data_IF_791138022121
#
_entry.id   IF_791138022121
#
_cell.length_a   1.000
_cell.length_b   1.000
_cell.length_c   1.000
_cell.angle_alpha   90.00
_cell.angle_beta   90.00
_cell.angle_gamma   90.00
#
_symmetry.space_group_name_H-M   'P 1'
#
loop_
_entity.id
_entity.type
_entity.pdbx_description
1 polymer ?
#
# COMPACT_ATOMS: atom_id res chain seq x y z
N UNK A 1 2.63 38.88 -42.77
CA UNK A 1 2.29 37.77 -42.19
C UNK A 1 0.86 38.58 -41.83
N UNK A 2 -0.31 37.67 -42.93
CA UNK A 2 -1.70 37.68 -42.79
C UNK A 2 -2.24 37.48 -41.45
N UNK A 3 -2.20 37.95 -40.73
CA UNK A 3 -3.31 38.39 -39.80
C UNK A 3 -4.78 37.76 -40.02
N UNK A 4 -4.76 36.06 -39.73
CA UNK A 4 -6.07 35.08 -39.76
C UNK A 4 -7.38 35.51 -38.20
N UNK A 5 -7.96 36.57 -38.98
CA UNK A 5 -9.18 37.08 -37.70
C UNK A 5 -9.95 36.12 -38.02
N UNK A 6 -9.94 35.30 -36.82
CA UNK A 6 -11.35 34.37 -36.68
C UNK A 6 -13.08 35.61 -37.15
N UNK A 7 -13.96 34.96 -37.76
CA UNK A 7 -14.90 35.51 -38.37
C UNK A 7 -16.22 35.34 -36.92
N UNK A 8 -15.65 34.08 -35.90
CA UNK A 8 -16.72 34.23 -35.00
C UNK A 8 -16.12 34.30 -33.82
N UNK A 9 -16.59 34.88 -32.56
CA UNK A 9 -15.85 34.77 -31.38
C UNK A 9 -15.15 33.90 -30.69
N UNK A 10 -14.03 34.39 -29.91
CA UNK A 10 -12.95 33.11 -29.45
C UNK A 10 -14.56 32.32 -28.41
N UNK A 11 -14.34 30.84 -28.47
CA UNK A 11 -14.58 29.96 -27.39
C UNK A 11 -14.93 30.46 -26.25
N UNK A 12 -15.34 30.42 -25.61
CA UNK A 12 -15.41 30.66 -23.67
C UNK A 12 -14.14 29.96 -22.94
N UNK A 13 -13.90 28.90 -23.25
CA UNK A 13 -12.84 27.75 -23.46
C UNK A 13 -11.81 27.89 -24.27
N UNK A 14 -10.77 28.82 -24.29
CA UNK A 14 -9.29 28.69 -24.86
C UNK A 14 -8.62 27.62 -25.04
N UNK A 15 -8.85 27.18 -23.74
CA UNK A 15 -8.19 25.44 -23.41
C UNK A 15 -7.58 24.83 -24.49
N UNK A 16 -6.31 24.42 -25.19
CA UNK A 16 -6.10 23.64 -26.14
C UNK A 16 -4.99 22.47 -25.42
N UNK A 17 -4.88 21.72 -25.45
CA UNK A 17 -3.81 20.50 -25.37
C UNK A 17 -3.31 19.83 -26.36
N UNK A 18 -2.66 20.86 -27.30
CA UNK A 18 -2.42 20.16 -28.75
C UNK A 18 -0.94 19.25 -28.60
N UNK A 19 -0.61 19.64 -27.69
CA UNK A 19 0.92 18.93 -27.11
C UNK A 19 1.02 17.68 -26.45
N UNK A 20 -0.23 17.55 -26.16
CA UNK A 20 -0.36 15.77 -26.04
C UNK A 20 -0.49 14.86 -26.96
N UNK A 21 0.41 13.82 -26.56
CA UNK A 21 0.47 12.48 -27.52
C UNK A 21 -0.98 11.59 -27.64
N UNK A 22 -1.59 11.14 -28.49
CA UNK A 22 -2.49 10.47 -28.97
C UNK A 22 -2.08 9.33 -29.07
N UNK A 23 -1.99 8.30 -28.22
CA UNK A 23 -1.78 6.85 -28.05
C UNK A 23 -2.86 6.34 -29.35
N UNK A 24 -4.08 6.77 -29.80
CA UNK A 24 -4.76 5.76 -30.82
C UNK A 24 -4.03 6.19 -32.32
N UNK A 25 -3.53 7.25 -32.48
CA UNK A 25 -2.82 7.64 -33.90
C UNK A 25 -1.10 7.17 -33.64
N UNK A 26 -0.64 7.25 -32.80
CA UNK A 26 0.88 6.85 -32.52
C UNK A 26 1.32 5.57 -31.89
N UNK A 27 0.23 4.47 -31.49
CA UNK A 27 0.29 3.15 -31.29
C UNK A 27 -0.35 1.99 -31.26
N UNK A 28 -0.60 1.16 -32.08
CA UNK A 28 -0.80 0.39 -32.89
C UNK A 28 -2.18 -0.28 -32.41
N UNK A 29 -1.49 -0.94 -30.84
CA UNK A 29 -2.55 -1.70 -30.22
C UNK A 29 -3.73 -0.52 -29.30
N UNK A 30 -3.27 0.89 -28.86
CA UNK A 30 -4.43 1.78 -28.47
C UNK A 30 -5.39 2.10 -29.74
N UNK A 31 -4.51 2.09 -30.84
CA UNK A 31 -5.27 2.40 -32.52
C UNK A 31 -6.08 1.10 -32.46
N UNK A 32 -6.03 0.31 -32.77
CA UNK A 32 -6.77 -0.95 -32.58
C UNK A 32 -7.93 -0.87 -31.56
N UNK A 33 -7.47 -0.76 -30.01
CA UNK A 33 -8.56 -0.90 -29.18
C UNK A 33 -9.58 0.71 -29.57
N UNK A 34 -8.86 1.53 -29.71
CA UNK A 34 -9.43 3.16 -29.99
C UNK A 34 -11.35 2.35 -30.86
N UNK A 35 -11.11 1.60 -31.79
CA UNK A 35 -12.09 1.12 -32.37
C UNK A 35 -13.15 0.51 -32.15
N UNK A 36 -12.58 -0.01 -30.61
CA UNK A 36 -14.36 -0.55 -29.99
C UNK A 36 -15.06 0.61 -29.30
N UNK A 37 -14.74 1.96 -29.12
CA UNK A 37 -15.26 2.89 -28.32
C UNK A 37 -15.49 3.93 -29.36
N UNK A 38 -15.38 3.89 -31.26
CA UNK A 38 -15.66 4.98 -31.48
C UNK A 38 -14.66 5.21 -33.05
N UNK A 39 -13.48 4.75 -32.67
CA UNK A 39 -11.79 5.16 -33.43
C UNK A 39 -11.24 5.98 -33.03
N UNK A 40 -10.21 6.12 -34.06
CA UNK A 40 -8.60 7.38 -33.23
C UNK A 40 -9.37 8.62 -33.15
N UNK A 41 -8.76 9.09 -32.39
CA UNK A 41 -9.06 10.67 -32.50
C UNK A 41 -9.32 11.93 -33.43
N UNK A 42 -9.84 11.92 -33.74
CA UNK A 42 -10.00 12.95 -35.12
C UNK A 42 -9.33 14.10 -35.48
N UNK A 43 -8.77 14.11 -36.89
CA UNK A 43 -8.02 15.34 -36.90
C UNK A 43 -8.16 16.54 -36.44
N UNK A 44 -9.13 17.06 -36.32
CA UNK A 44 -9.56 18.18 -35.95
C UNK A 44 -10.40 18.83 -34.35
N UNK A 45 -9.98 17.45 -33.76
CA UNK A 45 -10.58 17.15 -32.48
C UNK A 45 -9.65 18.19 -31.25
N UNK A 46 -10.73 18.53 -30.72
CA UNK A 46 -9.82 19.65 -29.51
C UNK A 46 -9.91 18.92 -28.52
N UNK A 47 -8.47 18.92 -27.79
CA UNK A 47 -8.13 18.12 -26.69
C UNK A 47 -8.04 18.96 -25.49
N UNK A 48 -8.37 18.39 -24.29
CA UNK A 48 -8.26 19.46 -23.05
C UNK A 48 -9.88 20.00 -22.41
N UNK A 49 -10.59 20.00 -23.61
CA UNK A 49 -11.86 20.16 -23.54
C UNK A 49 -13.09 19.77 -22.72
N UNK A 50 -12.78 18.53 -22.52
CA UNK A 50 -13.65 17.67 -21.89
C UNK A 50 -14.01 17.45 -20.61
N UNK A 51 -15.59 18.03 -20.13
CA UNK A 51 -15.32 18.51 -18.71
C UNK A 51 -15.73 17.57 -17.66
N UNK A 52 -16.42 16.25 -18.58
CA UNK A 52 -16.88 15.09 -17.43
C UNK A 52 -15.68 13.83 -17.26
N UNK A 53 -15.25 13.69 -18.32
CA UNK A 53 -14.61 12.27 -18.89
C UNK A 53 -12.68 12.77 -19.20
N UNK A 54 -12.13 13.34 -18.13
CA UNK A 54 -10.65 13.20 -18.37
C UNK A 54 -10.11 12.35 -18.39
N UNK A 55 -8.95 12.27 -18.85
CA UNK A 55 -7.82 11.11 -18.84
C UNK A 55 -8.06 10.53 -17.44
N UNK A 56 -7.81 11.40 -16.52
CA UNK A 56 -7.24 10.93 -15.11
C UNK A 56 -8.76 10.07 -14.51
N UNK A 57 -9.63 10.40 -14.60
CA UNK A 57 -10.98 9.92 -14.62
C UNK A 57 -11.54 8.60 -15.12
N UNK A 58 -10.85 8.59 -16.55
CA UNK A 58 -10.97 7.49 -17.43
C UNK A 58 -10.23 6.18 -16.36
N UNK A 59 -8.87 6.74 -15.79
CA UNK A 59 -7.71 5.94 -15.13
C UNK A 59 -8.64 5.34 -13.89
N UNK A 60 -9.40 5.94 -13.38
CA UNK A 60 -10.08 5.81 -12.28
C UNK A 60 -10.44 4.77 -12.50
N UNK A 61 -11.76 4.70 -13.41
CA UNK A 61 -12.90 4.28 -13.68
C UNK A 61 -11.82 2.97 -14.34
N UNK A 62 -11.44 2.61 -14.83
CA UNK A 62 -10.46 1.36 -15.03
C UNK A 62 -9.71 0.49 -13.65
N UNK A 63 -9.35 1.23 -13.13
CA UNK A 63 -8.90 1.13 -11.91
C UNK A 63 -9.51 0.43 -10.78
N UNK A 64 -11.21 1.30 -10.49
CA UNK A 64 -12.05 0.82 -9.91
C UNK A 64 -12.38 -0.70 -10.46
N UNK A 65 -12.73 -1.12 -11.89
CA UNK A 65 -13.02 -1.84 -12.76
C UNK A 65 -11.83 -3.26 -12.27
N UNK A 66 -10.56 -2.91 -11.67
CA UNK A 66 -9.64 -4.22 -11.93
C UNK A 66 -9.86 -4.57 -10.26
N UNK A 67 -9.51 -3.02 -9.16
CA UNK A 67 -10.13 -3.41 -8.06
C UNK A 67 -11.35 -4.33 -7.39
N UNK A 68 -12.46 -3.95 -8.40
CA UNK A 68 -13.51 -4.76 -8.08
C UNK A 68 -13.17 -6.13 -8.41
N UNK A 69 -12.48 -6.60 -9.42
CA UNK A 69 -12.29 -8.03 -10.30
C UNK A 69 -10.99 -8.45 -9.19
N UNK A 70 -10.44 -7.45 -8.32
CA UNK A 70 -9.45 -8.05 -7.20
C UNK A 70 -10.01 -8.24 -5.90
N UNK A 71 -11.17 -7.56 -5.62
CA UNK A 71 -11.82 -8.05 -5.06
C UNK A 71 -12.76 -8.86 -4.92
N UNK A 72 -13.23 -9.50 -5.89
CA UNK A 72 -14.07 -10.75 -6.28
C UNK A 72 -13.20 -11.71 -6.38
N UNK A 73 -11.60 -11.83 -6.57
CA UNK A 73 -11.03 -12.95 -6.65
C UNK A 73 -10.96 -13.62 -5.22
N UNK A 74 -10.88 -12.27 -4.31
CA UNK A 74 -10.69 -12.83 -2.96
C UNK A 74 -12.17 -12.90 -1.49
N UNK A 75 -13.14 -12.73 -2.40
CA UNK A 75 -14.23 -13.37 -2.07
C UNK A 75 -14.61 -14.60 -1.58
N UNK A 76 -14.13 -16.02 -2.20
CA UNK A 76 -14.25 -16.84 -1.74
C UNK A 76 -13.64 -17.06 -0.56
N UNK A 77 -12.51 -16.45 0.08
CA UNK A 77 -12.33 -16.48 1.57
C UNK A 77 -12.62 -15.96 2.25
N UNK A 78 -13.72 -14.93 2.30
CA UNK A 78 -13.95 -13.86 3.07
C UNK A 78 -15.64 -14.66 3.54
N UNK A 79 -15.69 -15.87 3.11
CA UNK A 79 -16.73 -16.78 3.59
C UNK A 79 -16.40 -17.20 5.30
N UNK A 80 -17.52 -16.85 6.39
CA UNK A 80 -17.76 -17.51 7.54
C UNK A 80 -18.36 -18.25 7.96
N UNK A 81 -17.78 -19.31 8.79
CA UNK A 81 -18.09 -20.48 9.86
C UNK A 81 -18.83 -19.77 11.07
N UNK A 82 -19.57 -20.91 11.66
CA UNK A 82 -19.90 -20.48 12.80
C UNK A 82 -21.13 -19.45 13.48
N UNK A 83 -21.94 -20.02 14.24
CA UNK A 83 -23.31 -19.32 14.56
C UNK A 83 -23.12 -18.51 15.94
N UNK A 84 -23.58 -17.56 15.58
CA UNK A 84 -23.66 -16.20 16.97
C UNK A 84 -23.18 -15.05 16.15
N UNK A 85 -23.13 -13.62 17.19
CA UNK A 85 -22.69 -11.84 16.92
C UNK A 85 -21.44 -12.35 15.93
N UNK A 86 -21.36 -11.24 16.06
CA UNK A 86 -20.22 -10.79 14.09
C UNK A 86 -18.89 -10.89 15.14
N UNK A 87 -18.35 -10.73 16.09
CA UNK A 87 -17.33 -11.53 16.73
C UNK A 87 -16.93 -12.95 16.42
N UNK A 88 -17.97 -13.77 16.80
CA UNK A 88 -17.58 -14.86 16.69
C UNK A 88 -17.81 -15.64 15.64
N UNK A 89 -18.19 -14.99 14.67
CA UNK A 89 -17.95 -15.99 13.17
C UNK A 89 -16.18 -15.32 12.70
N UNK A 90 -15.70 -16.79 12.39
CA UNK A 90 -14.53 -16.87 12.32
C UNK A 90 -14.63 -17.00 10.23
N UNK A 91 -13.19 -16.94 9.99
CA UNK A 91 -13.42 -17.02 8.15
C UNK A 91 -13.16 -18.21 7.73
N UNK A 92 -14.07 -18.94 7.13
CA UNK A 92 -13.98 -20.70 7.28
C UNK A 92 -12.40 -21.07 6.14
N UNK A 93 -11.33 -21.59 7.03
CA UNK A 93 -10.30 -21.97 6.18
C UNK A 93 -10.45 -23.58 5.93
N UNK A 94 -11.33 -24.41 5.90
CA UNK A 94 -11.92 -25.76 5.50
C UNK A 94 -10.94 -26.23 4.38
N UNK A 95 -10.44 -27.17 4.16
CA UNK A 95 -9.70 -27.71 3.07
C UNK A 95 -8.57 -26.87 2.03
N UNK A 96 -8.18 -26.17 3.28
CA UNK A 96 -6.76 -25.78 2.60
C UNK A 96 -7.34 -24.13 1.85
N UNK A 97 -8.51 -24.01 1.61
CA UNK A 97 -9.56 -23.35 0.32
C UNK A 97 -8.75 -21.99 -0.29
N UNK A 98 -7.92 -21.32 0.50
CA UNK A 98 -6.89 -20.12 0.50
C UNK A 98 -5.95 -20.54 -0.66
N UNK A 99 -5.95 -21.88 -0.76
CA UNK A 99 -4.56 -21.69 -1.90
C UNK A 99 -5.27 -22.62 -2.93
N UNK A 100 -6.56 -23.70 -2.66
CA UNK A 100 -7.12 -24.37 -4.41
C UNK A 100 -7.85 -23.28 -4.85
N UNK A 101 -8.34 -21.85 -4.07
CA UNK A 101 -9.41 -20.98 -4.58
C UNK A 101 -8.62 -19.89 -5.26
N UNK A 102 -7.59 -19.99 -4.89
CA UNK A 102 -6.31 -18.66 -5.20
C UNK A 102 -7.23 -17.48 -4.57
N UNK A 103 -7.92 -17.75 -3.90
CA UNK A 103 -8.22 -16.57 -2.92
C UNK A 103 -7.33 -15.63 -1.34
N UNK A 104 -6.38 -16.05 -1.44
CA UNK A 104 -5.46 -16.16 0.01
C UNK A 104 -5.33 -14.59 -0.14
N UNK A 105 -4.99 -13.82 0.67
CA UNK A 105 -4.84 -12.87 1.95
C UNK A 105 -4.35 -12.94 2.87
N UNK A 106 -3.13 -12.05 3.21
CA UNK A 106 -2.08 -11.30 4.30
C UNK A 106 -3.27 -10.99 5.30
N UNK A 107 -4.57 -10.18 4.57
CA UNK A 107 -5.18 -9.15 5.80
C UNK A 107 -6.04 -10.49 6.62
N UNK A 108 -6.62 -10.93 6.24
CA UNK A 108 -7.54 -12.31 6.56
C UNK A 108 -6.84 -13.26 8.14
N UNK A 109 -5.66 -13.69 7.64
CA UNK A 109 -4.82 -14.75 9.50
C UNK A 109 -4.71 -13.37 9.99
N UNK A 110 -4.03 -12.45 9.28
CA UNK A 110 -3.35 -11.63 10.08
C UNK A 110 -4.60 -11.04 11.57
N UNK A 111 -5.69 -10.62 11.08
CA UNK A 111 -6.53 -10.46 12.30
C UNK A 111 -6.57 -11.15 13.84
N UNK A 112 -6.70 -12.20 13.14
CA UNK A 112 -6.42 -13.10 14.68
C UNK A 112 -4.63 -13.68 14.98
N UNK A 113 -4.19 -13.82 13.93
CA UNK A 113 -2.54 -13.88 14.16
C UNK A 113 -1.68 -12.96 14.86
N UNK A 114 -1.92 -11.47 14.96
CA UNK A 114 -2.01 -10.61 15.37
C UNK A 114 -2.46 -10.17 16.44
N UNK A 115 -3.13 -10.74 17.05
CA UNK A 115 -4.05 -10.68 18.40
C UNK A 115 -4.90 -9.11 17.98
N UNK A 116 -5.00 -8.99 16.77
CA UNK A 116 -5.97 -7.85 16.70
C UNK A 116 -7.81 -8.18 16.62
N UNK A 117 -7.86 -9.32 16.54
CA UNK A 117 -9.24 -9.62 16.97
C UNK A 117 -9.65 -9.48 18.68
N UNK A 118 -8.33 -9.57 19.58
CA UNK A 118 -8.68 -9.08 21.29
C UNK A 118 -8.72 -7.88 21.17
N UNK A 119 -8.09 -6.96 20.24
CA UNK A 119 -8.30 -5.34 20.30
C UNK A 119 -6.81 -4.90 20.93
N UNK A 120 -5.75 -5.57 21.05
CA UNK A 120 -4.66 -5.35 21.69
C UNK A 120 -4.10 -4.52 20.78
N UNK A 121 -3.05 -3.17 21.06
CA UNK A 121 -2.33 -2.39 20.24
C UNK A 121 -0.66 -3.01 19.69
N UNK A 122 -0.72 -2.88 18.56
CA UNK A 122 0.44 -3.28 17.88
C UNK A 122 1.81 -2.90 18.70
N UNK A 123 2.87 -3.78 18.45
CA UNK A 123 3.92 -3.90 19.18
C UNK A 123 3.97 -3.75 20.64
N UNK A 124 3.08 -3.27 21.24
CA UNK A 124 2.99 -3.54 22.85
C UNK A 124 2.81 -4.76 23.36
N UNK A 125 1.91 -5.42 22.61
CA UNK A 125 1.40 -7.02 22.47
C UNK A 125 2.64 -7.99 22.43
N UNK A 126 2.70 -8.83 23.03
CA UNK A 126 3.03 -9.89 22.43
C UNK A 126 2.66 -11.09 22.38
N UNK A 127 2.66 -12.73 21.92
CA UNK A 127 2.64 -13.86 22.08
C UNK A 127 3.31 -15.33 22.32
N UNK A 128 3.57 -16.39 22.90
CA UNK A 128 4.00 -16.80 22.78
C UNK A 128 3.54 -18.07 21.51
N UNK A 129 4.35 -18.85 20.53
CA UNK A 129 4.32 -19.21 19.26
C UNK A 129 4.09 -20.53 20.06
N UNK A 130 2.94 -21.33 20.22
CA UNK A 130 2.89 -22.61 20.36
C UNK A 130 2.84 -23.71 19.53
N UNK A 131 3.15 -25.37 19.58
CA UNK A 131 3.62 -26.03 18.38
C UNK A 131 2.07 -26.47 17.82
N UNK A 132 1.84 -27.52 17.02
CA UNK A 132 0.42 -28.10 16.98
C UNK A 132 -0.02 -28.71 17.94
N UNK A 133 0.66 -29.41 18.84
CA UNK A 133 0.32 -29.91 20.58
C UNK A 133 0.23 -29.09 21.35
N UNK A 134 0.33 -27.64 21.09
CA UNK A 134 -0.49 -26.95 22.15
C UNK A 134 0.86 -26.49 23.07
N UNK A 135 2.32 -27.09 23.04
CA UNK A 135 3.34 -26.77 23.50
C UNK A 135 4.23 -25.53 23.33
N UNK A 136 4.65 -24.63 24.09
CA UNK A 136 5.18 -23.22 23.43
C UNK A 136 6.57 -23.82 22.71
N UNK A 137 6.88 -23.10 21.53
CA UNK A 137 8.07 -23.52 20.65
C UNK A 137 9.26 -22.96 21.37
N UNK A 138 10.05 -23.98 21.45
CA UNK A 138 11.25 -23.20 21.74
C UNK A 138 12.52 -23.06 21.22
N UNK A 139 13.12 -22.05 21.07
CA UNK A 139 13.71 -21.57 20.00
C UNK A 139 15.34 -22.39 20.05
N UNK A 140 15.96 -22.10 19.20
CA UNK A 140 17.51 -22.63 19.12
C UNK A 140 18.29 -22.24 20.98
N UNK A 141 17.87 -21.19 21.40
CA UNK A 141 18.51 -21.06 22.75
C UNK A 141 18.04 -21.37 24.17
N UNK A 142 16.80 -22.45 23.58
CA UNK A 142 16.24 -22.21 24.67
C UNK A 142 15.02 -21.72 25.64
N UNK A 143 14.99 -20.46 24.74
CA UNK A 143 13.44 -19.71 25.11
C UNK A 143 12.61 -20.00 24.53
N UNK A 144 11.46 -19.67 25.05
CA UNK A 144 9.83 -19.77 24.53
C UNK A 144 9.51 -18.63 23.45
N UNK A 145 9.27 -19.20 21.84
CA UNK A 145 9.67 -18.50 20.60
C UNK A 145 8.53 -16.73 20.92
N UNK A 146 8.73 -16.04 21.62
CA UNK A 146 7.81 -14.54 21.59
C UNK A 146 7.63 -14.10 20.37
N UNK A 147 6.60 -13.79 20.08
CA UNK A 147 6.11 -12.75 18.54
C UNK A 147 5.93 -11.82 18.92
N UNK A 148 6.15 -10.43 17.79
CA UNK A 148 5.30 -9.93 18.44
C UNK A 148 5.01 -9.17 16.45
N UNK A 149 4.04 -7.85 16.33
CA UNK A 149 4.12 -7.46 15.08
C UNK A 149 4.86 -7.35 13.88
N UNK A 150 5.09 -8.09 13.13
CA UNK A 150 6.04 -8.25 11.99
C UNK A 150 6.11 -6.67 11.19
N UNK A 151 4.88 -6.43 10.73
CA UNK A 151 4.95 -5.35 9.65
C UNK A 151 4.96 -3.99 10.58
N UNK A 152 5.98 -3.29 9.51
CA UNK A 152 6.28 -2.08 9.84
C UNK A 152 4.82 -1.06 10.42
N UNK A 153 5.77 -0.25 11.10
CA UNK A 153 4.86 0.83 12.53
C UNK A 153 3.60 1.70 11.53
N UNK A 154 3.85 1.94 10.22
CA UNK A 154 2.44 2.74 10.10
C UNK A 154 1.43 1.55 9.19
N UNK A 155 2.04 0.43 8.71
CA UNK A 155 1.50 -1.04 8.57
C UNK A 155 0.55 -1.78 9.71
N UNK A 156 1.45 -1.45 10.68
CA UNK A 156 0.16 -2.19 11.79
C UNK A 156 -0.62 -1.06 12.48
N UNK A 157 -0.08 0.05 12.55
CA UNK A 157 -1.16 1.21 12.51
C UNK A 157 -2.36 1.40 11.82
N UNK A 158 -2.09 1.06 10.98
CA UNK A 158 -3.63 1.16 9.64
C UNK A 158 -4.21 -0.49 9.87
N UNK A 159 -3.54 -1.70 10.07
CA UNK A 159 -4.03 -2.95 10.89
C UNK A 159 -4.72 -2.66 12.13
N UNK A 160 -4.19 -1.99 12.92
CA UNK A 160 -4.91 -1.67 14.32
C UNK A 160 -6.12 -0.31 13.79
N UNK A 161 -6.29 0.65 13.52
CA UNK A 161 -7.22 1.81 13.26
C UNK A 161 -8.85 0.87 12.52
N UNK A 162 -8.04 -0.13 11.30
CA UNK A 162 -9.12 -1.02 10.49
C UNK A 162 -10.08 -2.10 11.45
N UNK A 163 -9.08 -2.67 12.14
CA UNK A 163 -9.81 -3.14 13.51
C UNK A 163 -10.81 -2.40 14.24
N UNK A 164 -9.98 -1.33 14.68
CA UNK A 164 -11.10 -0.57 15.86
C UNK A 164 -12.12 -0.14 14.74
N UNK A 165 -12.12 -0.22 13.45
CA UNK A 165 -13.28 0.83 13.14
C UNK A 165 -14.51 -0.75 12.90
N UNK A 166 -13.66 -2.33 12.63
CA UNK A 166 -14.32 -2.99 12.35
C UNK A 166 -15.17 -3.57 13.79
N UNK A 167 -14.59 -3.35 15.03
CA UNK A 167 -15.15 -3.95 16.20
C UNK A 167 -16.20 -2.52 16.26
N UNK A 168 -15.71 -1.51 16.04
CA UNK A 168 -16.93 -0.58 16.18
C UNK A 168 -18.10 -0.57 15.12
N UNK A 169 -17.96 -1.09 14.27
CA UNK A 169 -19.06 -1.88 13.55
C UNK A 169 -20.03 -3.21 14.21
N UNK A 170 -18.81 -3.90 14.75
CA UNK A 170 -19.62 -5.08 15.70
C UNK A 170 -20.66 -4.86 17.21
N UNK A 171 -19.80 -3.25 17.20
CA UNK A 171 -20.88 -3.15 18.58
C UNK A 171 -22.16 -2.47 18.53
N UNK A 172 -22.15 -1.32 16.99
CA UNK A 172 -22.93 -0.97 16.35
C UNK A 172 -24.28 -1.78 15.81
N UNK A 173 -23.83 -3.21 15.50
CA UNK A 173 -24.86 -4.29 14.95
C UNK A 173 -25.29 -4.60 16.03
N UNK A 174 -25.44 -4.40 17.63
CA UNK A 174 -25.95 -4.76 18.79
C UNK A 174 -26.53 -3.49 19.10
N UNK A 175 -26.90 -2.71 18.63
CA UNK A 175 -27.02 -1.74 19.05
C UNK A 175 -28.85 -1.26 18.30
N UNK A 176 -28.19 -1.78 16.71
CA UNK A 176 -28.98 -0.98 15.54
C UNK A 176 -29.08 -2.37 14.77
N UNK A 177 -30.32 -3.00 14.25
CA UNK A 177 -30.49 -3.89 13.32
C UNK A 177 -29.96 -3.22 11.98
N UNK A 178 -28.70 -4.01 11.65
CA UNK A 178 -27.93 -3.53 10.36
C UNK A 178 -27.63 -4.99 9.95
N UNK A 179 -27.40 -5.15 8.51
CA UNK A 179 -26.41 -6.54 8.20
C UNK A 179 -25.60 -7.26 8.94
N UNK A 180 -25.79 -8.55 9.49
CA UNK A 180 -24.58 -9.33 10.44
C UNK A 180 -23.42 -9.72 9.68
N UNK A 181 -22.37 -9.10 9.39
CA UNK A 181 -21.16 -9.12 8.51
C UNK A 181 -19.97 -9.75 9.80
N UNK A 182 -19.10 -10.84 9.64
CA UNK A 182 -18.53 -10.94 10.56
C UNK A 182 -17.31 -9.82 10.88
N UNK A 183 -16.77 -10.03 11.98
CA UNK A 183 -15.77 -9.05 11.81
C UNK A 183 -14.83 -9.08 11.40
N UNK A 184 -13.80 -10.25 11.15
CA UNK A 184 -12.90 -10.21 10.06
C UNK A 184 -13.22 -9.85 8.88
N UNK A 185 -14.51 -9.86 8.18
CA UNK A 185 -14.68 -9.71 7.02
C UNK A 185 -14.90 -7.98 6.87
N UNK A 186 -15.14 -7.64 7.46
CA UNK A 186 -15.18 -5.91 8.02
C UNK A 186 -13.51 -5.78 8.15
N UNK A 187 -12.79 -6.37 8.65
CA UNK A 187 -11.79 -5.96 8.76
C UNK A 187 -11.05 -5.33 7.62
N UNK A 188 -11.10 -7.04 6.74
CA UNK A 188 -10.79 -6.77 5.46
C UNK A 188 -11.73 -5.68 4.59
N UNK A 189 -12.77 -5.42 4.42
CA UNK A 189 -13.51 -4.93 3.92
C UNK A 189 -12.87 -2.86 4.11
N UNK A 190 -12.53 -2.65 5.49
CA UNK A 190 -12.35 -1.53 5.72
C UNK A 190 -10.43 -1.42 5.29
N UNK A 191 -10.03 -2.41 5.22
CA UNK A 191 -8.66 -2.49 4.88
C UNK A 191 -8.78 -2.02 3.21
N UNK A 192 -9.33 -3.09 2.61
CA UNK A 192 -9.37 -3.29 1.19
C UNK A 192 -9.55 -1.73 0.08
N UNK A 193 -10.96 -1.20 1.64
CA UNK A 193 -11.17 0.30 0.94
C UNK A 193 -9.96 1.78 0.92
N UNK A 194 -9.39 1.33 2.09
CA UNK A 194 -7.68 2.40 2.25
C UNK A 194 -6.81 1.80 1.07
N UNK A 195 -6.96 0.95 0.56
CA UNK A 195 -5.91 0.26 -0.11
C UNK A 195 -6.33 0.78 -1.59
N UNK A 196 -7.75 0.48 -1.99
CA UNK A 196 -8.27 1.36 -3.13
C UNK A 196 -8.18 2.75 -3.46
N UNK A 197 -8.24 3.00 -2.08
CA UNK A 197 -7.46 4.74 -2.19
C UNK A 197 -6.05 5.20 -2.04
N UNK A 198 -5.51 4.29 -1.51
CA UNK A 198 -3.97 4.19 -1.53
C UNK A 198 -4.00 4.32 -3.31
N UNK A 199 -4.42 2.82 -3.86
CA UNK A 199 -3.84 2.82 -5.33
C UNK A 199 -4.39 3.94 -6.20
N UNK A 200 -5.77 4.34 -6.41
CA UNK A 200 -6.05 6.00 -6.89
C UNK A 200 -5.08 6.95 -6.70
N UNK A 201 -4.35 7.05 -5.34
CA UNK A 201 -3.36 8.40 -5.30
C UNK A 201 -1.76 7.73 -6.13
N UNK A 202 -2.03 6.65 -6.42
CA UNK A 202 -0.40 5.78 -7.44
C UNK A 202 -1.08 5.79 -8.07
N UNK A 203 -2.25 5.94 -8.92
CA UNK A 203 -2.47 6.65 -10.15
C UNK A 203 -2.30 7.86 -10.71
N UNK A 204 -3.23 8.63 -9.49
CA UNK A 204 -2.90 9.71 -9.31
C UNK A 204 -1.77 10.69 -9.98
N UNK A 205 -0.44 10.32 -8.93
CA UNK A 205 0.81 10.59 -8.60
C UNK A 205 1.55 10.27 -10.02
N UNK A 206 1.47 8.88 -10.71
CA UNK A 206 1.65 8.49 -12.01
C UNK A 206 1.33 9.12 -12.98
N UNK A 207 -0.25 9.71 -13.23
CA UNK A 207 -0.60 10.54 -14.44
C UNK A 207 -0.21 11.59 -14.38
N UNK A 208 0.28 12.53 -13.31
CA UNK A 208 0.83 13.86 -13.04
C UNK A 208 2.36 13.82 -12.95
N UNK A 209 3.02 12.74 -13.45
CA UNK A 209 4.29 12.29 -13.76
C UNK A 209 4.38 12.18 -15.38
N UNK A 210 3.37 11.52 -15.93
CA UNK A 210 3.57 11.45 -17.16
C UNK A 210 3.31 12.75 -18.58
N UNK A 211 3.86 13.83 -17.93
CA UNK A 211 3.73 14.93 -18.73
C UNK A 211 2.66 14.57 -19.94
N UNK A 212 2.99 14.64 -21.00
CA UNK A 212 2.67 14.75 -22.75
C UNK A 212 2.50 13.32 -23.24
N UNK A 213 2.15 12.38 -22.17
CA UNK A 213 2.32 11.11 -22.16
C UNK A 213 1.03 10.57 -21.25
N UNK A 214 0.04 11.44 -20.69
CA UNK A 214 -0.33 10.96 -19.68
C UNK A 214 -1.30 9.51 -19.83
N UNK A 215 -1.46 8.79 -21.14
CA UNK A 215 -2.11 7.51 -21.16
C UNK A 215 -1.39 6.73 -20.78
N UNK A 216 -0.25 6.69 -20.62
CA UNK A 216 0.98 5.76 -19.86
C UNK A 216 0.56 5.32 -18.81
N UNK A 217 -0.18 6.41 -17.83
CA UNK A 217 -0.28 5.71 -16.83
C UNK A 217 -1.60 4.71 -16.50
N UNK A 218 -2.32 4.55 -17.63
CA UNK A 218 -3.82 3.72 -17.90
C UNK A 218 -2.98 2.29 -17.85
N UNK A 219 -1.65 2.00 -18.37
CA UNK A 219 -1.01 0.80 -17.84
C UNK A 219 -0.84 0.42 -16.41
N UNK A 220 -0.37 1.18 -15.87
CA UNK A 220 -0.25 0.88 -14.54
C UNK A 220 -1.98 0.48 -13.95
N UNK A 221 -2.90 1.71 -14.06
CA UNK A 221 -4.43 2.15 -13.60
C UNK A 221 -4.90 0.26 -13.96
N UNK A 222 -4.47 -0.43 -15.21
CA UNK A 222 -5.20 -1.61 -15.75
C UNK A 222 -3.78 -2.56 -15.32
N UNK A 223 -3.02 -2.57 -14.87
CA UNK A 223 -2.22 -3.88 -14.89
C UNK A 223 -3.21 -5.05 -14.46
N UNK A 224 -2.65 -6.60 -15.06
CA UNK A 224 -3.34 -7.63 -14.48
C UNK A 224 -2.82 -8.06 -13.15
N UNK A 225 -2.08 -7.37 -12.38
CA UNK A 225 -0.94 -7.65 -11.66
C UNK A 225 -1.86 -7.16 -9.91
N UNK A 226 -2.77 -6.05 -10.42
CA UNK A 226 -3.26 -5.30 -9.53
C UNK A 226 -4.68 -6.22 -9.66
N UNK A 227 -4.81 -6.99 -9.99
CA UNK A 227 -6.49 -7.94 -9.73
C UNK A 227 -5.86 -9.13 -8.48
N UNK A 228 -4.52 -9.54 -8.70
CA UNK A 228 -3.65 -10.62 -7.81
C UNK A 228 -3.49 -9.66 -6.41
N UNK A 229 -2.54 -8.91 -6.61
CA UNK A 229 -1.78 -8.71 -5.56
C UNK A 229 -2.39 -7.04 -4.60
N UNK A 230 -3.39 -6.60 -5.28
CA UNK A 230 -3.43 -5.27 -4.42
C UNK A 230 -4.31 -5.37 -3.27
N UNK A 231 -5.00 -6.58 -2.91
CA UNK A 231 -5.40 -6.79 -1.67
C UNK A 231 -4.43 -8.32 -0.88
N UNK A 232 -3.77 -8.59 -1.80
CA UNK A 232 -2.87 -9.72 -1.06
C UNK A 232 -2.23 -9.21 0.44
N UNK A 233 -1.30 -8.09 -0.18
CA UNK A 233 -1.04 -7.04 1.72
C UNK A 233 -1.57 -6.05 1.04
N UNK A 234 -0.58 -5.31 2.04
CA UNK A 234 -0.90 -3.66 2.53
C UNK A 234 -0.01 -2.67 1.64
N UNK A 235 0.69 -3.11 0.00
CA UNK A 235 1.56 -2.70 -0.42
C UNK A 235 0.66 -1.61 -0.92
N UNK A 236 -0.05 -1.15 -0.97
CA UNK A 236 -1.04 0.17 -1.60
C UNK A 236 -0.47 1.41 -1.25
N UNK A 237 -0.19 1.17 0.17
CA UNK A 237 0.39 2.05 1.14
C UNK A 237 1.58 2.37 1.06
N UNK A 238 2.35 1.74 0.71
CA UNK A 238 3.98 2.06 -0.02
C UNK A 238 3.99 2.09 -1.42
N UNK A 239 3.12 1.99 -2.17
CA UNK A 239 3.72 2.38 -3.59
C UNK A 239 2.41 3.81 -3.55
N UNK A 240 1.78 3.90 -3.02
CA UNK A 240 1.26 5.56 -3.20
C UNK A 240 2.33 6.56 -2.90
N UNK A 241 2.70 6.62 -1.33
CA UNK A 241 3.95 6.77 -0.90
C UNK A 241 5.07 7.29 -1.70
N UNK A 242 5.47 6.10 -2.61
CA UNK A 242 7.32 6.02 -3.67
C UNK A 242 6.46 6.63 -4.58
N UNK A 243 5.15 6.37 -5.22
CA UNK A 243 4.38 7.13 -6.19
C UNK A 243 4.61 8.99 -6.13
N UNK A 244 4.21 8.98 -5.27
CA UNK A 244 4.13 10.56 -4.67
C UNK A 244 5.15 11.09 -4.68
N UNK A 245 6.23 10.50 -3.87
CA UNK A 245 7.79 11.06 -3.36
C UNK A 245 8.40 10.83 -4.71
N UNK A 246 8.12 10.11 -5.83
CA UNK A 246 8.67 10.12 -7.37
C UNK A 246 7.96 11.68 -8.05
N UNK A 247 6.63 11.88 -7.68
CA UNK A 247 5.88 13.02 -8.26
C UNK A 247 6.84 14.36 -7.46
N UNK A 248 6.97 14.10 -6.36
CA UNK A 248 7.41 15.50 -5.57
C UNK A 248 9.06 15.74 -5.89
N UNK A 249 9.78 14.90 -6.22
CA UNK A 249 10.79 14.77 -6.58
C UNK A 249 10.67 15.44 -8.45
N UNK A 250 10.12 15.13 -9.11
CA UNK A 250 10.12 15.23 -10.24
C UNK A 250 9.17 17.20 -10.28
N UNK A 251 8.66 17.25 -9.28
CA UNK A 251 8.69 18.88 -9.12
C UNK A 251 9.48 19.96 -8.41
N UNK A 252 10.40 19.26 -8.28
CA UNK A 252 11.67 19.77 -7.57
C UNK A 252 11.54 20.15 -6.23
N UNK A 253 10.78 19.48 -5.45
CA UNK A 253 10.17 19.72 -4.27
C UNK A 253 10.75 18.06 -3.33
N UNK A 254 12.33 18.61 -2.77
CA UNK A 254 13.38 17.12 -2.08
C UNK A 254 12.83 17.05 -0.99
N UNK A 255 12.11 17.60 -0.24
CA UNK A 255 11.58 17.75 1.43
C UNK A 255 10.56 17.02 0.98
N UNK A 256 9.84 16.98 0.35
CA UNK A 256 8.38 16.41 0.27
C UNK A 256 8.87 14.99 -0.46
N UNK A 257 9.67 14.67 -1.13
CA UNK A 257 10.34 13.54 -1.89
C UNK A 257 10.61 12.26 -0.56
N UNK A 258 11.66 13.01 0.43
CA UNK A 258 12.03 12.45 0.92
C UNK A 258 11.16 12.43 2.37
N UNK A 259 10.06 12.95 2.91
CA UNK A 259 9.22 13.01 4.06
C UNK A 259 8.37 11.50 3.42
N UNK A 260 7.84 11.50 2.10
CA UNK A 260 7.00 10.46 1.23
C UNK A 260 7.93 9.19 1.03
N UNK A 261 8.84 9.16 0.82
CA UNK A 261 9.76 8.06 0.83
C UNK A 261 9.95 7.57 2.41
N UNK A 262 10.45 8.32 3.39
CA UNK A 262 10.11 7.39 4.96
C UNK A 262 8.81 7.13 5.50
N UNK A 263 7.85 7.90 4.86
CA UNK A 263 6.35 7.39 5.34
C UNK A 263 6.20 5.98 4.28
N UNK A 264 6.65 6.10 3.09
CA UNK A 264 7.01 4.64 2.14
C UNK A 264 7.26 3.55 2.96
N UNK A 265 8.86 3.93 3.49
CA UNK A 265 9.89 3.21 4.30
C UNK A 265 9.03 2.30 5.61
N UNK A 266 8.30 3.39 6.56
CA UNK A 266 7.63 3.29 7.60
C UNK A 266 6.29 2.12 7.38
N UNK A 267 5.74 2.02 5.80
CA UNK A 267 4.52 0.65 5.65
C UNK A 267 5.57 -0.01 5.26
N UNK A 268 6.48 -0.21 4.30
CA UNK A 268 7.54 -0.79 3.85
C UNK A 268 8.74 -1.00 3.36
N UNK A 269 9.66 -1.85 3.78
CA UNK A 269 11.03 -1.51 2.95
C UNK A 269 11.12 -0.71 1.60
N UNK A 270 10.84 -1.26 0.75
CA UNK A 270 11.09 -1.19 -0.67
C UNK A 270 11.53 0.13 -1.45
N UNK A 271 10.81 1.05 -0.88
CA UNK A 271 10.65 2.76 -0.65
C UNK A 271 11.85 3.37 -0.38
N UNK A 272 12.61 2.53 0.37
CA UNK A 272 14.00 2.77 0.40
C UNK A 272 15.25 2.99 -0.49
N UNK A 273 14.75 1.87 -1.79
CA UNK A 273 15.60 1.44 -2.90
C UNK A 273 15.25 2.48 -3.65
N UNK A 274 14.59 3.55 -3.93
CA UNK A 274 14.28 4.88 -4.65
C UNK A 274 15.78 5.75 -3.96
N UNK A 275 16.10 5.80 -3.47
CA UNK A 275 17.27 6.54 -2.78
C UNK A 275 18.56 6.11 -3.71
N UNK A 276 18.46 4.72 -4.33
CA UNK A 276 19.38 4.19 -5.02
C UNK A 276 20.07 5.09 -5.97
N UNK A 277 18.73 4.96 -7.48
CA UNK A 277 18.56 6.17 -8.36
C UNK A 277 18.90 7.35 -7.97
N UNK A 278 18.08 7.86 -6.99
CA UNK A 278 18.39 9.63 -6.79
C UNK A 278 19.53 9.88 -6.68
N UNK A 279 20.49 9.22 -5.44
CA UNK A 279 21.51 9.35 -5.13
C UNK A 279 22.48 9.29 -6.74
N UNK A 280 22.37 8.33 -7.66
CA UNK A 280 22.84 8.24 -8.73
C UNK A 280 22.60 9.49 -10.08
N UNK A 281 21.25 10.02 -10.01
CA UNK A 281 20.69 10.93 -10.48
C UNK A 281 21.26 12.22 -10.07
N UNK A 282 21.68 12.70 -8.32
CA UNK A 282 21.55 13.84 -7.92
C UNK A 282 23.51 14.00 -8.06
N UNK A 283 24.18 12.99 -8.32
CA UNK A 283 25.47 13.24 -8.82
C UNK A 283 25.92 13.15 -10.38
N UNK A 284 24.59 12.42 -10.98
CA UNK A 284 25.35 13.02 -12.71
C UNK A 284 24.47 14.61 -12.89
N UNK A 285 23.87 14.60 -11.91
CA UNK A 285 23.15 16.40 -12.35
C UNK A 285 23.67 17.14 -11.65
N UNK A 286 25.26 17.15 -10.68
CA UNK A 286 25.47 17.78 -9.55
C UNK A 286 24.61 18.73 -8.80
N UNK A 287 23.46 17.33 -8.43
CA UNK A 287 22.28 18.22 -7.43
C UNK A 287 22.33 17.39 -6.18
N UNK A 288 23.34 16.86 -5.36
CA UNK A 288 23.68 16.70 -4.32
C UNK A 288 22.95 17.47 -3.05
N UNK A 289 23.07 18.35 -2.96
CA UNK A 289 22.07 19.33 -1.92
C UNK A 289 20.64 18.93 -1.92
N UNK A 290 19.99 18.31 -3.37
CA UNK A 290 18.87 18.09 -3.24
C UNK A 290 18.37 16.69 -2.48
N UNK A 291 19.41 15.66 -2.85
CA UNK A 291 19.40 14.56 -2.44
C UNK A 291 19.67 14.18 -1.15
N UNK A 292 20.61 15.26 -0.63
CA UNK A 292 20.77 15.57 1.05
C UNK A 292 19.48 15.82 2.04
N UNK A 293 18.79 17.10 1.11
CA UNK A 293 17.47 17.50 1.79
C UNK A 293 16.63 16.06 2.13
N UNK A 294 16.29 15.14 1.27
CA UNK A 294 15.83 14.07 1.28
C UNK A 294 16.21 13.38 1.92
N UNK A 295 17.33 12.89 2.02
CA UNK A 295 17.71 11.69 2.92
C UNK A 295 17.79 12.58 4.35
N UNK A 296 17.40 13.31 4.67
CA UNK A 296 18.07 14.30 5.59
C UNK A 296 15.99 13.74 6.31
N UNK A 297 15.48 14.44 5.26
CA UNK A 297 13.82 14.07 5.65
C UNK A 297 12.93 13.12 6.10
N UNK A 298 13.81 12.18 4.54
CA UNK A 298 13.02 10.48 5.33
C UNK A 298 14.04 10.34 6.43
N UNK A 299 15.14 10.30 6.57
CA UNK A 299 15.64 10.31 8.38
C UNK A 299 15.03 11.25 9.67
N UNK A 300 13.66 11.97 9.42
CA UNK A 300 13.57 13.05 10.56
C UNK A 300 13.28 11.91 11.53
N UNK A 301 13.28 12.49 13.11
CA UNK A 301 13.20 11.91 13.84
C UNK A 301 11.22 11.46 13.96
N UNK A 302 10.20 11.43 13.07
CA UNK A 302 9.16 10.95 13.12
C UNK A 302 9.24 9.67 12.64
N UNK A 303 10.37 9.03 11.30
CA UNK A 303 10.45 8.43 10.61
C UNK A 303 11.17 7.68 11.00
N UNK A 304 12.36 8.13 12.13
CA UNK A 304 13.63 7.39 12.45
C UNK A 304 12.75 6.64 13.82
N UNK A 305 11.94 7.18 14.76
CA UNK A 305 10.76 7.10 15.84
C UNK A 305 9.97 6.07 15.82
N UNK A 306 9.87 5.68 14.51
CA UNK A 306 8.96 4.33 13.93
C UNK A 306 9.70 3.83 13.33
N UNK A 307 10.49 3.67 13.17
CA UNK A 307 11.94 2.52 12.50
C UNK A 307 12.70 2.02 13.97
N UNK A 308 12.63 3.03 14.76
CA UNK A 308 13.61 2.68 15.28
C UNK A 308 12.97 1.78 17.16
N UNK A 309 11.27 2.30 17.45
CA UNK A 309 10.45 1.81 18.07
C UNK A 309 10.44 0.40 17.19
N UNK A 310 10.35 -0.16 16.40
CA UNK A 310 10.23 -1.44 15.61
C UNK A 310 11.34 -1.89 15.28
N UNK A 311 12.29 -1.70 16.00
CA UNK A 311 13.94 -2.28 15.63
C UNK A 311 13.99 -2.77 17.20
N UNK A 312 13.41 -1.98 18.47
CA UNK A 312 13.66 -1.99 19.82
C UNK A 312 12.81 -2.94 20.01
N UNK A 313 11.56 -2.86 19.63
CA UNK A 313 10.56 -4.01 19.80
C UNK A 313 11.40 -5.58 19.92
N UNK A 314 12.04 -5.73 18.70
CA UNK A 314 12.62 -6.32 18.05
C UNK A 314 13.71 -7.38 18.96
N UNK A 315 14.57 -6.06 19.38
CA UNK A 315 15.89 -6.54 20.33
C UNK A 315 15.26 -6.63 22.14
N UNK A 316 14.31 -6.28 22.23
CA UNK A 316 13.09 -6.83 23.97
C UNK A 316 13.17 -7.80 23.96
N UNK A 317 12.28 -8.32 22.93
CA UNK A 317 12.16 -9.99 22.57
C UNK A 317 13.40 -10.73 23.00
N UNK A 318 14.46 -10.21 22.04
CA UNK A 318 15.86 -11.08 22.79
C UNK A 318 16.19 -10.69 23.84
N UNK A 319 16.02 -9.88 25.01
CA UNK A 319 16.75 -9.77 26.55
C UNK A 319 16.06 -9.83 27.36
N UNK A 320 14.56 -10.17 27.20
CA UNK A 320 13.54 -10.42 28.15
C UNK A 320 13.84 -12.12 28.10
N UNK A 321 14.48 -12.58 27.58
CA UNK A 321 15.13 -14.38 27.92
C UNK A 321 16.38 -14.70 28.45
N UNK A 322 16.86 -13.11 28.66
CA UNK A 322 18.20 -13.49 29.48
C UNK A 322 18.36 -13.20 30.95
N UNK A 323 16.81 -12.55 31.73
CA UNK A 323 16.90 -12.87 33.06
C UNK A 323 16.45 -14.13 34.00
N UNK A 324 17.31 -15.12 33.50
CA UNK A 324 16.89 -16.04 34.97
C UNK A 324 17.94 -16.89 34.57
N UNK A 325 19.50 -16.63 34.51
CA UNK A 325 20.99 -17.39 35.31
C UNK A 325 21.35 -17.39 36.40
N UNK A 326 21.09 -16.93 37.53
CA UNK A 326 21.94 -16.39 38.10
C UNK A 326 23.08 -17.99 38.07
N UNK A 327 24.85 -17.19 38.56
CA UNK A 327 25.75 -18.11 39.19
C UNK A 327 26.54 -19.10 37.74
N UNK A 328 27.37 -18.81 37.59
CA UNK A 328 28.38 -19.31 37.01
C UNK A 328 29.91 -18.59 36.93
N UNK A 329 30.51 -18.63 37.59
CA UNK A 329 31.77 -18.73 37.15
C UNK A 329 32.30 -17.34 36.41
N UNK A 330 33.25 -16.68 37.13
CA UNK A 330 34.46 -16.30 37.28
C UNK A 330 35.30 -16.89 36.06
N UNK A 331 35.74 -16.04 34.78
CA UNK A 331 37.10 -16.60 34.72
C UNK A 331 37.89 -14.82 34.03
N UNK A 332 39.11 -14.80 34.39
CA UNK A 332 39.74 -14.10 34.04
C UNK A 332 40.46 -14.15 32.71
N UNK A 333 41.02 -13.00 31.95
CA UNK A 333 42.35 -12.65 30.83
C UNK A 333 43.21 -14.08 31.35
N UNK A 334 43.57 -14.64 30.27
CA UNK A 334 44.99 -14.87 29.65
C UNK A 334 44.45 -15.57 28.53
N UNK A 335 45.55 -15.01 27.42
CA UNK A 335 46.15 -15.08 26.07
C UNK A 335 47.32 -16.19 26.22
N UNK A 336 46.83 -17.16 25.53
CA UNK A 336 48.70 -17.88 24.93
C UNK A 336 47.76 -18.77 23.78
N UNK A 337 48.80 -19.18 22.44
CA UNK A 337 48.99 -19.70 21.72
C UNK A 337 47.49 -20.48 21.17
#
# INVERSE_FOLDING_TARGET
MTDRVSPAPLAEDQRSADDRDLPSRNDRLAEALSQTVGGPVGRHALIGRSRFMTPLRVMFVIAVVFLALGYTTKAACLQTTGKGSAGERVANWENNRAYYELCYSDTVPLYTAELLNLGKFPYKSSWVENDATGNPRIQYDGSPAIRYMEYPVLTGLYQYVSMSLAKTYTALTKLVSVPLVAEVVMFFNISAFGLALAWLATIWATSRMAGRRVWDAALVAGSPIVIFQVFTNFDALATASAAGAMLAWARRKPVWAGALIGIGVAAKLYPLLLFVPLVLLGLRTGRLRAVGKAALTASSPGCLSICRSWCSSREDGQSSSGSTLGAATTWTRSTTW
#
